data_IF_715350316790
#
_entry.id   IF_715350316790
#
_cell.length_a   1.000
_cell.length_b   1.000
_cell.length_c   1.000
_cell.angle_alpha   90.00
_cell.angle_beta   90.00
_cell.angle_gamma   90.00
#
_symmetry.space_group_name_H-M   'P 1'
#
loop_
_entity.id
_entity.type
_entity.pdbx_description
1 polymer ?
#
# COMPACT_ATOMS: atom_id res chain seq x y z
N UNK A 1 -6.56 9.68 12.37
CA UNK A 1 -6.29 8.75 10.61
C UNK A 1 -4.98 8.49 10.89
N UNK A 2 -4.70 7.29 10.79
CA UNK A 2 -3.38 6.07 10.85
C UNK A 2 -2.67 6.25 9.98
N UNK A 3 -1.76 6.64 10.24
CA UNK A 3 -0.48 6.36 8.85
C UNK A 3 0.61 5.56 8.99
N UNK A 4 -0.03 4.52 9.26
CA UNK A 4 0.93 3.09 9.91
C UNK A 4 1.45 2.05 8.96
N UNK A 5 1.69 2.66 7.56
CA UNK A 5 1.68 1.51 6.53
C UNK A 5 2.82 0.43 7.12
N UNK A 6 2.56 -0.78 7.01
CA UNK A 6 4.06 -1.65 7.27
C UNK A 6 4.86 -2.03 6.70
N UNK A 7 6.49 -1.72 6.59
CA UNK A 7 6.97 -2.00 5.67
C UNK A 7 7.32 -3.46 6.11
N UNK A 8 7.82 -4.26 4.72
CA UNK A 8 8.06 -5.72 4.87
C UNK A 8 9.37 -5.74 4.36
N UNK A 9 10.19 -6.71 4.75
CA UNK A 9 11.32 -7.16 3.72
C UNK A 9 11.04 -8.32 2.95
N UNK A 10 12.00 -8.52 1.81
CA UNK A 10 11.39 -9.69 0.93
C UNK A 10 11.88 -10.55 1.56
N UNK A 11 12.13 -11.16 2.82
CA UNK A 11 12.92 -12.19 3.24
C UNK A 11 11.82 -12.66 4.41
N UNK A 12 11.12 -11.44 5.13
CA UNK A 12 10.10 -11.78 5.88
C UNK A 12 8.76 -11.92 4.95
N UNK A 13 8.95 -11.29 4.19
CA UNK A 13 7.53 -11.61 3.18
C UNK A 13 7.81 -13.08 2.66
N UNK A 14 9.03 -14.02 2.48
CA UNK A 14 8.58 -15.87 1.67
C UNK A 14 9.03 -16.41 2.89
N UNK A 15 9.10 -16.01 4.41
CA UNK A 15 8.85 -16.09 5.13
C UNK A 15 7.07 -16.61 5.57
N UNK A 16 6.77 -16.27 4.98
CA UNK A 16 5.11 -16.31 5.33
C UNK A 16 4.40 -17.00 3.94
N UNK A 17 5.04 -17.16 3.10
CA UNK A 17 5.04 -17.82 2.05
C UNK A 17 3.68 -18.90 2.25
N UNK A 18 2.84 -19.40 1.62
CA UNK A 18 1.97 -20.54 1.96
C UNK A 18 1.21 -20.27 2.93
N UNK A 19 1.21 -19.09 3.61
CA UNK A 19 -0.15 -18.99 4.98
C UNK A 19 -1.44 -19.00 4.41
N UNK A 20 -2.42 -19.82 5.11
CA UNK A 20 -3.60 -19.59 4.75
C UNK A 20 -4.33 -18.11 4.97
N UNK A 21 -5.21 -18.49 4.01
CA UNK A 21 -6.18 -16.90 3.58
C UNK A 21 -5.40 -15.70 3.12
N UNK A 22 -4.39 -16.02 2.67
CA UNK A 22 -3.52 -15.39 1.42
C UNK A 22 -3.90 -15.68 -0.13
N UNK A 23 -4.38 -14.58 -0.36
CA UNK A 23 -4.90 -14.68 -1.93
C UNK A 23 -3.83 -13.45 -2.96
N UNK A 24 -3.27 -13.91 -3.69
CA UNK A 24 -2.27 -13.18 -4.74
C UNK A 24 -3.00 -12.87 -5.86
N UNK A 25 -3.41 -11.76 -6.25
CA UNK A 25 -3.49 -11.77 -7.24
C UNK A 25 -2.57 -10.60 -8.29
N UNK A 26 -2.81 -11.13 -9.74
CA UNK A 26 -2.01 -10.27 -10.76
C UNK A 26 -2.63 -9.10 -10.85
N UNK A 27 -2.00 -7.89 -11.39
CA UNK A 27 -2.62 -6.38 -11.48
C UNK A 27 -3.92 -6.29 -12.73
N UNK A 28 -3.98 -7.75 -13.75
CA UNK A 28 -4.77 -7.15 -14.08
C UNK A 28 -6.60 -8.78 -13.76
N UNK A 29 -6.42 -8.91 -12.83
CA UNK A 29 -7.36 -9.86 -12.28
C UNK A 29 -8.60 -8.86 -11.97
N UNK A 30 -9.52 -9.57 -12.20
CA UNK A 30 -11.37 -8.91 -12.29
C UNK A 30 -11.59 -9.23 -10.52
N UNK A 31 -12.02 -8.29 -10.23
CA UNK A 31 -11.98 -8.15 -8.44
C UNK A 31 -13.87 -8.65 -8.63
N UNK A 32 -14.28 -8.32 -9.29
CA UNK A 32 -16.00 -8.89 -9.20
C UNK A 32 -16.07 -10.46 -9.11
N UNK A 33 -15.53 -11.50 -9.58
CA UNK A 33 -15.31 -12.37 -9.84
C UNK A 33 -14.71 -13.27 -8.27
N UNK A 34 -13.76 -12.40 -7.66
CA UNK A 34 -12.71 -12.85 -6.54
C UNK A 34 -13.65 -12.83 -5.51
N UNK A 35 -13.26 -14.51 -4.46
CA UNK A 35 -14.23 -14.52 -3.33
C UNK A 35 -12.86 -14.19 -2.56
N UNK A 36 -13.84 -13.48 -1.44
CA UNK A 36 -12.45 -12.89 -0.37
C UNK A 36 -12.89 -13.81 1.05
N UNK A 37 -14.19 -15.14 0.77
CA UNK A 37 -14.39 -15.59 2.15
C UNK A 37 -13.12 -16.17 2.98
N UNK A 38 -12.68 -16.16 4.25
CA UNK A 38 -11.69 -17.05 4.22
C UNK A 38 -10.53 -15.85 4.15
N UNK A 39 -10.26 -14.74 3.55
CA UNK A 39 -9.07 -14.20 2.95
C UNK A 39 -8.98 -12.94 4.01
N UNK A 40 -7.32 -13.56 4.72
CA UNK A 40 -6.86 -12.24 5.69
C UNK A 40 -6.02 -10.87 5.01
N UNK A 41 -5.09 -11.84 3.82
CA UNK A 41 -4.28 -11.02 3.27
C UNK A 41 -4.36 -11.08 2.11
N UNK A 42 -4.55 -10.15 0.91
CA UNK A 42 -4.14 -9.81 -0.50
C UNK A 42 -3.15 -9.08 -0.78
N UNK A 43 -2.20 -9.90 -1.48
CA UNK A 43 -0.76 -9.63 -2.52
C UNK A 43 -1.13 -8.89 -3.47
N UNK A 44 -1.69 -7.76 -4.20
CA UNK A 44 -1.34 -6.88 -5.11
C UNK A 44 -0.10 -6.85 -5.53
N UNK A 45 -0.01 -7.35 -7.23
CA UNK A 45 1.21 -7.07 -7.42
C UNK A 45 1.65 -5.62 -8.39
N UNK A 46 2.79 -5.55 -8.32
CA UNK A 46 3.09 -3.96 -8.84
C UNK A 46 4.35 -4.92 -9.91
N UNK A 47 4.24 -5.04 -11.23
CA UNK A 47 4.97 -5.75 -12.63
C UNK A 47 6.09 -4.44 -12.61
N UNK A 48 5.74 -3.13 -12.22
CA UNK A 48 6.86 -2.19 -12.70
C UNK A 48 6.24 -0.64 -12.39
N UNK A 49 7.05 0.11 -12.10
CA UNK A 49 6.37 1.40 -11.06
C UNK A 49 5.72 2.13 -12.06
N UNK A 50 5.92 2.44 -13.28
CA UNK A 50 4.86 2.80 -13.90
C UNK A 50 3.53 2.45 -13.98
N UNK A 51 3.37 1.00 -13.64
CA UNK A 51 1.94 0.40 -13.63
C UNK A 51 1.40 0.29 -12.40
N UNK A 52 0.13 1.38 -12.85
CA UNK A 52 -0.92 1.70 -11.37
C UNK A 52 -1.91 1.13 -11.14
N UNK A 53 -2.02 -0.37 -11.98
CA UNK A 53 -3.20 -0.75 -12.21
C UNK A 53 -3.64 -1.48 -10.22
N UNK A 54 -2.57 -1.83 -9.59
CA UNK A 54 -2.69 -2.13 -8.15
C UNK A 54 -2.87 -1.38 -7.09
N UNK A 55 -2.83 -0.26 -7.74
CA UNK A 55 -3.69 1.05 -6.52
C UNK A 55 -4.80 1.27 -6.90
N UNK A 56 -5.66 0.84 -8.08
CA UNK A 56 -7.15 1.08 -8.38
C UNK A 56 -7.44 -0.23 -7.93
N UNK A 57 -6.99 -1.27 -7.76
CA UNK A 57 -7.33 -2.93 -7.28
C UNK A 57 -7.54 -2.51 -5.93
N UNK A 58 -6.30 -1.81 -4.97
CA UNK A 58 -6.51 -1.78 -3.78
C UNK A 58 -7.72 -0.76 -3.40
N UNK A 59 -8.02 0.67 -4.16
CA UNK A 59 -9.16 1.36 -3.62
C UNK A 59 -10.64 0.62 -3.82
N UNK A 60 -10.58 -0.33 -4.98
CA UNK A 60 -11.90 -1.16 -5.11
C UNK A 60 -12.38 -2.22 -3.99
N UNK A 61 -11.16 -3.11 -3.76
CA UNK A 61 -11.28 -3.73 -2.84
C UNK A 61 -11.99 -2.87 -1.57
N UNK A 62 -11.51 -1.74 -1.05
CA UNK A 62 -12.11 -1.54 0.07
C UNK A 62 -13.39 -0.95 0.23
N UNK A 63 -13.49 -0.05 -1.27
CA UNK A 63 -14.35 0.34 -0.87
C UNK A 63 -15.44 -0.01 -2.13
N UNK A 64 -15.88 -1.13 -2.91
CA UNK A 64 -16.75 -1.94 -3.48
C UNK A 64 -16.72 -2.90 -2.62
N UNK A 65 -15.83 -3.57 -2.81
CA UNK A 65 -15.76 -4.95 -2.00
C UNK A 65 -15.73 -5.29 -0.29
N UNK A 66 -15.47 -4.08 0.15
CA UNK A 66 -15.67 -3.99 1.80
C UNK A 66 -14.66 -4.72 2.23
N UNK A 67 -13.65 -4.77 1.83
CA UNK A 67 -12.78 -5.60 2.26
C UNK A 67 -11.74 -4.83 3.42
N UNK A 68 -11.91 -5.59 4.82
CA UNK A 68 -10.95 -4.63 5.95
C UNK A 68 -9.93 -5.60 6.31
N UNK A 69 -9.25 -6.51 5.39
CA UNK A 69 -8.17 -7.02 5.84
C UNK A 69 -6.78 -6.47 5.19
N UNK A 70 -5.70 -7.44 5.55
CA UNK A 70 -4.44 -6.64 5.02
C UNK A 70 -4.22 -6.72 3.68
N UNK A 71 -3.87 -5.12 2.80
CA UNK A 71 -3.75 -5.47 1.95
C UNK A 71 -2.05 -5.06 1.47
N UNK A 72 -1.33 -6.09 0.70
CA UNK A 72 0.10 -6.03 0.80
C UNK A 72 0.80 -5.61 -0.94
N UNK A 73 1.64 -4.58 -0.74
CA UNK A 73 1.80 -4.07 -1.97
C UNK A 73 3.04 -5.29 -2.57
N UNK A 74 3.13 -5.96 -3.11
CA UNK A 74 4.26 -6.68 -4.01
C UNK A 74 5.17 -6.53 -5.10
N UNK A 75 6.25 -6.85 -5.48
CA UNK A 75 6.88 -6.74 -6.29
C UNK A 75 7.80 -5.17 -6.46
N UNK A 76 7.66 -4.35 -7.64
CA UNK A 76 8.16 -2.83 -7.87
C UNK A 76 8.16 -2.00 -6.97
N UNK A 77 8.18 -2.22 -5.78
CA UNK A 77 7.66 -1.33 -4.95
C UNK A 77 8.86 -0.52 -4.45
N UNK A 78 8.70 0.77 -4.94
CA UNK A 78 9.72 2.04 -4.23
C UNK A 78 8.96 2.82 -3.39
N UNK A 79 10.02 3.40 -2.56
CA UNK A 79 9.80 4.45 -1.39
C UNK A 79 8.99 5.59 -1.61
N UNK A 80 9.21 6.11 -2.92
CA UNK A 80 8.76 7.09 -3.41
C UNK A 80 7.03 6.90 -3.67
N UNK A 81 5.96 6.05 -3.65
CA UNK A 81 5.14 5.43 -3.69
C UNK A 81 4.43 5.09 -2.73
N UNK A 82 5.49 4.78 -1.39
CA UNK A 82 4.53 4.15 0.04
C UNK A 82 3.24 5.14 0.13
N UNK A 83 3.19 6.34 0.49
CA UNK A 83 2.45 7.00 0.85
C UNK A 83 1.09 6.91 -0.10
N UNK A 84 1.06 6.90 -1.44
CA UNK A 84 -0.20 6.45 -2.44
C UNK A 84 -0.51 5.25 -1.91
N UNK A 85 0.47 4.15 -1.77
CA UNK A 85 0.05 3.07 -1.37
C UNK A 85 -0.98 3.05 -0.03
N UNK A 86 -0.08 3.77 0.75
CA UNK A 86 -1.26 3.73 2.20
C UNK A 86 -2.30 4.33 1.89
N UNK A 87 -2.32 5.34 1.11
CA UNK A 87 -3.65 6.49 0.74
C UNK A 87 -4.71 5.74 -0.01
N UNK A 88 -4.33 4.71 -1.21
CA UNK A 88 -5.53 4.23 -1.84
C UNK A 88 -5.81 2.36 -0.93
N UNK A 89 -5.35 2.46 0.32
CA UNK A 89 -5.61 1.11 0.91
C UNK A 89 -4.64 0.06 1.22
N UNK A 90 -3.04 0.07 0.82
CA UNK A 90 -2.60 -0.80 1.20
C UNK A 90 -1.95 -0.49 2.80
N UNK A 91 -2.25 -1.69 3.87
CA UNK A 91 -2.06 -1.43 5.28
C UNK A 91 -0.22 -2.09 5.16
N UNK A 92 0.32 -3.08 4.19
CA UNK A 92 2.00 -3.04 4.18
C UNK A 92 2.19 -3.37 2.55
N UNK A 93 3.87 -2.89 2.62
CA UNK A 93 4.53 -3.02 1.67
C UNK A 93 5.66 -4.11 1.26
N UNK A 94 6.36 -4.68 0.38
CA UNK A 94 7.18 -5.66 0.94
C UNK A 94 8.38 -4.44 0.01
N UNK A 95 9.36 -4.21 0.82
CA UNK A 95 10.55 -3.37 -0.14
C UNK A 95 11.26 -4.11 -1.27
N UNK A 96 11.80 -3.91 -2.39
CA UNK A 96 12.85 -4.47 -2.97
C UNK A 96 13.70 -4.31 -2.01
N UNK A 97 14.85 -5.55 -2.07
CA UNK A 97 16.00 -5.97 -1.86
C UNK A 97 17.50 -5.30 -2.12
N UNK A 98 16.89 -4.28 -2.73
CA UNK A 98 17.84 -3.01 -2.88
C UNK A 98 17.49 -1.74 -2.37
N UNK A 99 16.74 -1.55 -1.45
CA UNK A 99 16.01 -0.63 -0.81
C UNK A 99 16.18 -0.68 0.55
N UNK A 100 16.73 0.84 0.74
CA UNK A 100 16.97 0.31 2.51
C UNK A 100 15.65 0.75 3.32
N UNK A 101 15.21 -0.45 4.39
CA UNK A 101 14.58 -0.26 4.84
C UNK A 101 14.19 0.85 5.90
N UNK A 102 14.97 1.29 6.42
CA UNK A 102 15.16 2.74 7.73
C UNK A 102 15.43 3.63 6.63
N UNK A 103 15.82 3.88 5.50
CA UNK A 103 15.74 5.21 4.49
C UNK A 103 14.18 4.99 3.97
N UNK A 104 13.41 3.99 3.99
CA UNK A 104 12.10 3.94 3.25
C UNK A 104 11.26 4.82 4.37
N UNK A 105 11.94 3.93 6.00
CA UNK A 105 10.74 4.66 6.98
C UNK A 105 10.80 6.08 7.20
N UNK A 106 11.93 6.27 6.58
CA UNK A 106 12.03 8.02 7.55
C UNK A 106 11.18 8.70 6.67
N UNK A 107 11.51 8.09 5.07
CA UNK A 107 10.61 9.11 3.79
C UNK A 107 9.41 8.90 3.89
N UNK A 108 9.33 7.61 4.67
CA UNK A 108 7.70 7.79 4.58
C UNK A 108 6.63 8.38 5.60
N UNK A 109 7.67 8.45 6.83
CA UNK A 109 7.30 9.66 7.77
C UNK A 109 7.17 10.82 7.42
N UNK A 110 8.12 10.80 6.88
CA UNK A 110 8.29 12.64 6.44
C UNK A 110 6.77 13.02 5.89
N UNK A 111 6.87 11.95 4.57
CA UNK A 111 5.59 12.31 3.42
C UNK A 111 4.69 12.17 4.18
N UNK A 112 4.56 11.12 4.72
CA UNK A 112 3.06 11.42 5.43
C UNK A 112 2.58 12.08 6.44
N UNK A 113 4.02 12.73 7.14
CA UNK A 113 3.28 14.11 8.35
C UNK A 113 3.04 15.10 6.99
N UNK A 114 3.50 15.02 6.02
CA UNK A 114 3.02 16.38 5.27
C UNK A 114 1.96 16.10 4.32
N UNK A 115 1.27 14.78 4.00
CA UNK A 115 0.25 14.81 3.35
C UNK A 115 -0.74 14.39 4.80
N UNK A 116 -0.67 14.32 5.64
CA UNK A 116 -1.23 14.32 6.78
C UNK A 116 -2.49 15.74 7.01
N UNK A 117 -2.14 16.94 6.61
CA UNK A 117 -2.66 17.89 7.04
C UNK A 117 -3.89 17.95 5.66
N UNK A 118 -3.47 17.27 4.65
CA UNK A 118 -4.43 17.35 3.41
C UNK A 118 -5.21 16.44 3.66
N UNK A 119 -5.04 15.50 4.78
CA UNK A 119 -5.85 14.14 4.58
C UNK A 119 -6.79 14.46 6.14
N UNK A 120 -6.45 15.30 6.77
CA UNK A 120 -6.75 15.97 8.13
C UNK A 120 -8.17 16.83 8.27
N UNK A 121 -7.31 18.10 7.48
CA UNK A 121 -7.65 19.24 8.12
C UNK A 121 -8.29 19.96 6.86
N UNK A 122 -8.52 19.13 5.36
CA UNK A 122 -9.17 19.69 4.14
C UNK A 122 -8.34 21.06 4.01
N UNK A 123 -7.23 21.52 4.76
CA UNK A 123 -6.50 22.53 4.15
C UNK A 123 -4.80 22.03 3.91
N UNK A 124 -4.57 22.05 3.00
CA UNK A 124 -3.13 21.84 2.33
C UNK A 124 -1.83 22.68 3.19
N UNK A 125 -0.91 21.64 4.05
CA UNK A 125 0.10 22.42 4.56
C UNK A 125 0.72 23.83 3.66
N UNK A 126 1.07 23.30 2.59
CA UNK A 126 1.61 24.36 1.37
C UNK A 126 0.55 25.54 1.45
N UNK A 127 -0.43 25.25 1.16
CA UNK A 127 -1.35 25.92 1.28
C UNK A 127 -1.46 27.45 2.60
N UNK A 128 -1.27 26.46 3.20
CA UNK A 128 -1.46 27.91 4.23
C UNK A 128 -0.03 28.33 4.85
N UNK A 129 1.06 28.08 4.54
CA UNK A 129 2.43 28.79 4.07
C UNK A 129 2.68 29.23 3.01
N UNK A 130 2.06 28.99 2.37
CA UNK A 130 2.63 29.11 1.40
C UNK A 130 2.46 29.88 0.88
N UNK A 131 2.61 29.70 1.50
CA UNK A 131 2.43 29.21 1.49
C UNK A 131 2.63 28.84 1.13
N UNK A 132 1.94 28.49 1.82
CA UNK A 132 2.28 27.92 1.91
C UNK A 132 2.38 27.28 1.98
#
# INVERSE_FOLDING_TARGET
>A
MDFSLKLITVADHEAQAGAPGVLALANDAELADVSLEGVTRIDLHFPGFADGRAFSQAFMLRRRRGYNGEIRATGDVLIDQLVQMQRTGFSSAVLRADQDPAHAARQFERYARYYQGDAVTAQPLFKETVGA
#
